data_IF_758182949310
#
_entry.id   IF_758182949310
#
_cell.length_a   1.000
_cell.length_b   1.000
_cell.length_c   1.000
_cell.angle_alpha   90.00
_cell.angle_beta   90.00
_cell.angle_gamma   90.00
#
_symmetry.space_group_name_H-M   'P 1'
#
loop_
_entity.id
_entity.type
_entity.pdbx_description
1 polymer ?
#
# COMPACT_ATOMS: atom_id res chain seq x y z
N UNK A 1 9.44 -19.30 -27.43
CA UNK A 1 9.97 -19.89 -26.49
C UNK A 1 9.34 -19.09 -24.96
N UNK A 2 9.04 -19.85 -24.34
CA UNK A 2 8.10 -19.45 -23.13
C UNK A 2 9.11 -19.12 -22.15
N UNK A 3 9.40 -17.89 -21.52
CA UNK A 3 10.51 -18.37 -20.21
C UNK A 3 10.15 -19.34 -19.45
N UNK A 4 10.66 -19.93 -18.66
CA UNK A 4 10.73 -21.00 -17.78
C UNK A 4 9.77 -20.21 -16.99
N UNK A 5 9.07 -20.92 -16.13
CA UNK A 5 8.47 -20.78 -14.84
C UNK A 5 8.95 -21.03 -13.78
N UNK A 6 9.70 -20.07 -13.01
CA UNK A 6 10.20 -20.55 -11.80
C UNK A 6 9.70 -19.69 -10.41
N UNK A 7 9.79 -20.32 -9.22
CA UNK A 7 9.62 -19.58 -8.03
C UNK A 7 10.87 -18.62 -8.26
N UNK A 8 10.63 -17.20 -7.56
CA UNK A 8 11.66 -16.21 -7.71
C UNK A 8 11.06 -16.03 -5.94
N UNK A 9 12.44 -15.90 -5.28
CA UNK A 9 12.93 -15.50 -3.62
C UNK A 9 13.08 -14.16 -3.60
N UNK A 10 12.40 -13.01 -2.83
CA UNK A 10 12.96 -11.67 -2.92
C UNK A 10 13.60 -11.48 -2.06
N UNK A 11 15.05 -11.21 -1.29
CA UNK A 11 15.13 -10.90 0.23
C UNK A 11 14.83 -8.88 0.40
N UNK A 12 14.68 -8.48 0.99
CA UNK A 12 14.53 -7.51 1.87
C UNK A 12 15.49 -6.17 1.18
N UNK A 13 17.07 -6.81 0.87
CA UNK A 13 17.75 -5.99 0.57
C UNK A 13 17.47 -5.83 -1.11
N UNK A 14 16.74 -6.91 -2.09
CA UNK A 14 16.30 -6.15 -3.22
C UNK A 14 15.27 -5.48 -3.08
N UNK A 15 14.50 -5.52 -2.60
CA UNK A 15 13.46 -4.49 -2.44
C UNK A 15 13.34 -3.45 -3.24
N UNK A 16 12.47 -2.52 -4.11
CA UNK A 16 12.67 -1.44 -5.00
C UNK A 16 12.06 -0.27 -4.34
N UNK A 17 12.54 0.60 -3.86
CA UNK A 17 11.71 1.94 -3.63
C UNK A 17 11.47 2.97 -4.25
N UNK A 18 12.27 2.77 -5.71
CA UNK A 18 11.64 3.50 -6.71
C UNK A 18 10.07 3.30 -7.33
N UNK A 19 9.15 2.19 -6.70
CA UNK A 19 7.60 2.54 -7.08
C UNK A 19 6.31 3.57 -6.58
N UNK A 20 5.79 3.65 -6.95
CA UNK A 20 5.04 4.78 -6.96
C UNK A 20 4.23 4.72 -5.11
N UNK A 21 5.05 6.32 -4.93
CA UNK A 21 4.54 6.87 -3.64
C UNK A 21 3.53 7.60 -3.60
N UNK A 22 2.86 7.54 -2.37
CA UNK A 22 1.93 8.89 -1.19
C UNK A 22 2.82 9.37 -0.53
N UNK A 23 2.90 10.57 -0.42
CA UNK A 23 3.31 11.44 0.87
C UNK A 23 3.23 10.78 2.28
N UNK A 24 3.61 11.04 3.27
CA UNK A 24 3.83 10.44 4.53
C UNK A 24 4.30 8.96 4.80
N UNK A 25 4.43 8.14 3.67
CA UNK A 25 4.89 6.55 3.83
C UNK A 25 5.70 6.09 2.57
N UNK A 26 5.95 4.59 2.76
CA UNK A 26 7.35 4.19 1.97
C UNK A 26 6.74 3.32 1.22
N UNK A 27 6.89 2.75 0.27
CA UNK A 27 6.75 1.71 -0.30
C UNK A 27 7.85 1.09 -0.89
N UNK A 28 7.77 -0.38 -0.59
CA UNK A 28 8.95 -1.39 -1.10
C UNK A 28 8.24 -2.30 -2.23
N UNK A 29 8.70 -2.22 -3.62
CA UNK A 29 8.16 -3.50 -4.36
C UNK A 29 9.26 -4.72 -4.26
N UNK A 30 8.56 -6.08 -3.85
CA UNK A 30 9.38 -7.24 -3.69
C UNK A 30 8.96 -7.91 -5.34
N UNK A 31 7.70 -7.85 -5.24
CA UNK A 31 6.82 -8.88 -6.73
C UNK A 31 6.92 -7.61 -7.64
N UNK A 32 7.57 -7.50 -8.60
CA UNK A 32 7.33 -6.18 -9.58
C UNK A 32 7.83 -6.45 -10.72
N UNK A 33 7.37 -5.68 -11.90
CA UNK A 33 7.91 -5.58 -13.31
C UNK A 33 9.92 -5.28 -12.91
N UNK A 34 9.86 -3.94 -11.86
CA UNK A 34 11.19 -3.37 -12.09
C UNK A 34 12.11 -4.13 -11.32
N UNK A 35 11.69 -5.85 -10.67
CA UNK A 35 12.78 -6.47 -10.25
C UNK A 35 13.00 -7.50 -11.21
N UNK A 36 12.45 -7.22 -12.46
CA UNK A 36 12.43 -8.94 -13.52
C UNK A 36 11.59 -9.67 -13.64
N UNK A 37 10.40 -9.24 -12.51
CA UNK A 37 9.91 -10.85 -12.05
C UNK A 37 8.14 -10.25 -12.98
N UNK A 38 7.82 -11.38 -14.30
CA UNK A 38 6.94 -10.88 -14.75
C UNK A 38 5.58 -11.85 -14.03
N UNK A 39 4.65 -10.52 -13.28
CA UNK A 39 3.02 -11.77 -12.78
C UNK A 39 1.91 -10.80 -12.70
N UNK A 40 1.11 -11.52 -13.06
CA UNK A 40 -0.14 -10.47 -12.96
C UNK A 40 -0.19 -9.12 -12.02
N UNK A 41 0.10 -9.77 -10.75
CA UNK A 41 -0.17 -9.37 -9.20
C UNK A 41 1.32 -8.48 -8.77
N UNK A 42 0.91 -7.14 -8.15
CA UNK A 42 2.19 -6.74 -7.65
C UNK A 42 2.03 -6.64 -6.05
N UNK A 43 3.08 -7.24 -5.44
CA UNK A 43 3.69 -7.74 -4.54
C UNK A 43 4.68 -6.50 -3.66
N UNK A 44 4.09 -6.16 -2.21
CA UNK A 44 5.62 -5.41 -1.72
C UNK A 44 5.00 -5.02 -0.14
N UNK A 45 5.82 -4.22 0.77
CA UNK A 45 5.81 -3.61 1.79
C UNK A 45 5.37 -2.18 1.68
N UNK A 46 4.77 -2.00 2.60
CA UNK A 46 3.99 -0.23 3.37
C UNK A 46 4.44 -0.05 4.50
N UNK A 47 4.83 1.34 4.78
CA UNK A 47 5.41 1.67 6.15
C UNK A 47 4.76 3.20 6.16
N UNK A 48 4.17 3.39 7.61
CA UNK A 48 4.01 4.57 7.73
C UNK A 48 4.67 4.34 9.29
N UNK A 49 5.59 5.88 9.45
CA UNK A 49 5.97 6.04 10.51
C UNK A 49 5.33 6.71 11.68
N UNK A 50 6.07 6.25 12.96
CA UNK A 50 4.90 7.19 13.98
C UNK A 50 4.66 8.63 13.64
N UNK A 51 3.77 8.66 14.30
CA UNK A 51 2.66 10.23 14.03
C UNK A 51 2.90 10.80 12.76
N UNK A 52 3.24 9.60 11.62
CA UNK A 52 2.80 10.72 10.05
C UNK A 52 1.44 10.06 9.85
N UNK A 53 1.19 9.97 8.36
CA UNK A 53 -0.07 10.47 7.86
C UNK A 53 0.19 10.17 5.85
N UNK A 54 -0.38 8.97 5.54
CA UNK A 54 -0.43 9.51 3.71
C UNK A 54 -1.18 10.78 3.47
N UNK A 55 -1.28 11.26 2.26
CA UNK A 55 -2.26 12.26 1.94
C UNK A 55 -3.48 11.13 1.26
N UNK A 56 -4.87 11.85 0.85
CA UNK A 56 -5.86 11.21 0.20
C UNK A 56 -4.92 11.41 -0.38
N UNK A 57 -5.67 9.92 -1.50
CA UNK A 57 -5.23 9.34 -2.83
C UNK A 57 -6.06 8.05 -2.63
N UNK A 58 -5.88 7.75 -4.09
CA UNK A 58 -6.68 6.28 -4.61
C UNK A 58 -5.75 5.63 -5.47
N UNK A 59 -6.13 4.01 -5.79
CA UNK A 59 -5.60 3.56 -6.42
C UNK A 59 -5.88 3.12 -7.81
N UNK A 60 -7.27 4.27 -8.59
CA UNK A 60 -7.48 3.82 -9.65
C UNK A 60 -8.45 2.35 -9.87
N UNK A 61 -8.43 1.72 -10.92
CA UNK A 61 -8.86 0.13 -11.16
C UNK A 61 -8.37 -0.96 -9.85
N UNK A 62 -7.35 -0.57 -9.60
CA UNK A 62 -6.54 -1.55 -8.73
C UNK A 62 -7.18 -1.65 -7.63
N UNK A 63 -7.73 -2.90 -7.03
CA UNK A 63 -8.06 -3.43 -5.86
C UNK A 63 -6.26 -3.95 -4.38
N UNK A 64 -7.11 -3.75 -3.68
CA UNK A 64 -5.48 -3.60 -3.38
C UNK A 64 -6.07 -4.87 -1.53
N UNK A 65 -5.38 -5.76 -1.08
CA UNK A 65 -5.20 -6.41 -0.12
C UNK A 65 -4.09 -6.71 0.30
N UNK A 66 -4.60 -6.26 1.62
CA UNK A 66 -3.18 -5.40 2.66
C UNK A 66 -3.35 -6.43 4.26
N UNK A 67 -1.97 -7.00 4.63
CA UNK A 67 -2.06 -7.65 5.88
C UNK A 67 -1.14 -6.76 7.23
N UNK A 68 -1.88 -6.66 7.94
CA UNK A 68 -1.25 -5.84 8.93
C UNK A 68 -0.48 -6.79 10.03
N UNK A 69 1.20 -6.63 9.18
CA UNK A 69 2.75 -7.22 10.29
C UNK A 69 2.53 -6.53 11.56
N UNK A 70 2.55 -5.36 12.04
CA UNK A 70 2.85 -4.54 13.02
C UNK A 70 1.99 -3.66 13.05
N UNK A 71 2.36 -2.68 13.96
CA UNK A 71 1.37 -1.67 14.44
C UNK A 71 -0.09 -1.47 14.57
N UNK A 72 -0.33 -0.65 14.32
CA UNK A 72 -1.55 0.21 14.17
C UNK A 72 -2.44 1.22 13.28
N UNK A 73 -3.02 1.11 12.58
CA UNK A 73 -3.66 2.31 11.34
C UNK A 73 -5.00 2.51 12.06
N UNK A 74 -5.47 3.53 11.32
CA UNK A 74 -6.66 4.12 11.20
C UNK A 74 -6.88 4.77 10.09
N UNK A 75 -7.71 4.12 9.08
CA UNK A 75 -7.94 4.86 7.51
C UNK A 75 -9.32 5.10 7.54
N UNK A 76 -9.38 6.63 7.15
CA UNK A 76 -9.87 7.43 6.68
C UNK A 76 -10.80 7.31 5.13
N UNK A 77 -11.84 6.81 5.13
CA UNK A 77 -12.35 6.76 3.64
C UNK A 77 -13.56 7.26 3.00
N UNK A 78 -14.09 7.19 2.10
CA UNK A 78 -15.41 7.58 1.65
C UNK A 78 -14.98 9.28 0.66
N UNK A 79 -16.18 9.27 -0.11
CA UNK A 79 -16.13 10.52 -1.19
C UNK A 79 -15.53 11.62 -0.32
N UNK A 80 -15.71 11.69 0.87
CA UNK A 80 -15.66 13.03 1.56
C UNK A 80 -14.93 12.90 3.11
N UNK A 81 -14.27 11.75 3.09
CA UNK A 81 -13.71 11.15 4.21
C UNK A 81 -14.91 10.83 5.60
N UNK A 82 -15.79 10.30 5.67
CA UNK A 82 -16.75 10.30 5.89
C UNK A 82 -16.26 8.71 7.05
N UNK A 83 -16.17 8.38 6.87
CA UNK A 83 -15.84 7.17 7.53
C UNK A 83 -14.18 7.11 7.80
N UNK A 84 -13.76 6.04 9.24
CA UNK A 84 -13.06 5.94 9.63
C UNK A 84 -12.85 4.15 10.41
N UNK A 85 -12.03 3.35 10.02
CA UNK A 85 -12.08 1.91 10.71
C UNK A 85 -10.59 1.91 11.11
N UNK A 86 -10.39 1.01 12.06
CA UNK A 86 -8.74 1.00 12.32
C UNK A 86 -8.60 -0.49 12.21
N UNK A 87 -7.39 -0.88 11.65
CA UNK A 87 -6.96 -2.12 11.89
C UNK A 87 -5.47 -2.23 12.47
N UNK A 88 -5.18 -3.65 12.58
CA UNK A 88 -4.11 -3.79 13.88
C UNK A 88 -3.26 -4.60 13.48
N UNK A 89 -2.54 -5.48 14.22
CA UNK A 89 -1.15 -6.62 13.16
C UNK A 89 -2.28 -7.89 13.31
N UNK A 90 -2.72 -8.56 12.44
CA UNK A 90 -2.97 -9.88 12.13
C UNK A 90 -4.23 -9.59 11.36
N UNK A 91 -4.95 -8.29 10.97
CA UNK A 91 -5.63 -8.38 10.60
C UNK A 91 -5.56 -8.19 9.00
N UNK A 92 -6.58 -8.26 7.97
CA UNK A 92 -6.51 -8.31 6.60
C UNK A 92 -7.43 -7.16 6.29
N UNK A 93 -7.25 -6.36 5.33
CA UNK A 93 -7.48 -4.99 5.25
C UNK A 93 -8.07 -5.01 3.12
N UNK A 94 -9.11 -4.91 2.66
CA UNK A 94 -9.58 -5.25 1.46
C UNK A 94 -9.96 -3.38 1.24
N UNK A 95 -9.16 -3.01 0.32
CA UNK A 95 -9.68 -1.97 -0.48
C UNK A 95 -10.19 -1.90 -1.95
N UNK A 96 -11.06 -1.51 -2.11
CA UNK A 96 -11.90 -1.64 -3.01
C UNK A 96 -11.30 -0.32 -4.55
N UNK A 97 -11.75 -1.24 -5.32
CA UNK A 97 -10.87 0.36 -6.68
C UNK A 97 -11.39 1.59 -6.08
N UNK A 98 -10.69 2.64 -7.09
CA UNK A 98 -11.17 3.84 -6.50
C UNK A 98 -11.43 4.59 -5.42
N UNK A 99 -11.51 3.71 -4.74
CA UNK A 99 -12.05 4.46 -3.31
C UNK A 99 -11.05 5.56 -2.35
N UNK A 100 -11.58 6.62 -2.50
CA UNK A 100 -10.52 7.72 -1.29
C UNK A 100 -10.52 7.71 -0.39
N UNK A 101 -8.78 7.45 0.12
CA UNK A 101 -8.61 6.99 1.36
C UNK A 101 -6.96 7.75 1.64
N UNK A 102 -7.27 7.57 3.35
CA UNK A 102 -5.83 7.93 3.71
C UNK A 102 -5.21 7.02 4.88
N UNK A 103 -4.41 7.03 5.30
CA UNK A 103 -4.19 6.22 6.13
C UNK A 103 -3.25 6.79 7.35
N UNK A 104 -3.30 7.06 8.65
CA UNK A 104 -2.92 7.59 10.01
C UNK A 104 -2.16 6.90 10.78
N UNK A 105 -1.29 6.96 11.10
CA UNK A 105 -0.60 5.86 11.77
C UNK A 105 -0.98 6.74 13.73
N UNK A 106 -1.96 6.16 14.69
CA UNK A 106 -2.07 7.31 16.02
C UNK A 106 -1.16 7.05 17.08
N UNK A 107 0.25 6.09 16.62
CA UNK A 107 0.89 5.92 17.25
C UNK A 107 2.00 7.17 17.20
N UNK A 108 2.70 7.20 18.83
CA UNK A 108 3.59 8.44 18.51
C UNK A 108 5.38 7.55 18.50
N UNK A 109 4.95 6.27 18.80
CA UNK A 109 6.08 5.65 19.30
C UNK A 109 6.77 3.88 18.13
N UNK A 110 5.69 3.59 17.46
CA UNK A 110 5.65 2.60 16.27
C UNK A 110 5.46 2.93 15.02
N UNK A 111 6.38 2.83 13.71
CA UNK A 111 5.51 2.15 12.22
C UNK A 111 4.27 1.62 12.28
N UNK A 112 3.39 1.98 11.71
CA UNK A 112 3.13 0.59 11.05
C UNK A 112 3.32 -0.44 9.57
N UNK A 113 3.08 -1.50 9.57
CA UNK A 113 3.72 -2.15 8.36
C UNK A 113 2.78 -2.92 8.03
N UNK A 114 2.62 -3.16 6.71
CA UNK A 114 1.67 -4.08 5.84
C UNK A 114 2.33 -4.56 4.95
N UNK A 115 1.98 -6.04 4.33
CA UNK A 115 2.25 -6.89 3.06
C UNK A 115 1.02 -6.26 2.31
N UNK A 116 1.34 -5.92 1.33
CA UNK A 116 0.46 -5.49 0.40
C UNK A 116 0.43 -6.03 -0.80
N UNK A 117 -0.78 -6.26 -1.40
CA UNK A 117 -1.27 -6.78 -3.02
C UNK A 117 -1.44 -6.23 -3.85
N UNK A 118 -1.40 -6.05 -5.12
CA UNK A 118 -2.14 -4.90 -5.99
C UNK A 118 -3.01 -6.04 -6.78
N UNK A 119 -3.89 -6.11 -7.56
CA UNK A 119 -4.40 -6.45 -8.28
C UNK A 119 -4.04 -6.59 -9.94
N UNK A 120 -3.00 -6.02 -10.42
CA UNK A 120 -2.27 -5.97 -11.50
C UNK A 120 -0.83 -5.20 -11.19
N UNK A 121 -0.14 -5.82 -12.31
CA UNK A 121 1.40 -5.94 -11.75
C UNK A 121 1.72 -4.37 -12.07
N UNK A 122 1.55 -3.04 -12.50
CA UNK A 122 2.30 -1.99 -11.81
C UNK A 122 1.28 -0.97 -11.36
N UNK A 123 2.04 -1.00 -10.34
CA UNK A 123 1.05 0.01 -8.92
C UNK A 123 0.72 1.63 -9.72
N UNK A 124 -0.49 1.76 -9.15
CA UNK A 124 -1.23 3.19 -9.05
C UNK A 124 -1.42 3.73 -8.12
N UNK A 125 -0.94 5.21 -7.88
CA UNK A 125 -1.21 5.54 -6.87
C UNK A 125 -1.42 7.17 -7.54
N UNK A 126 -3.03 7.73 -7.27
CA UNK A 126 -3.12 8.95 -7.73
C UNK A 126 -3.81 9.58 -6.23
N UNK A 127 -2.67 10.58 -6.14
CA UNK A 127 -2.43 11.66 -5.25
C UNK A 127 -3.72 12.91 -5.19
N UNK A 128 -4.19 13.32 -4.47
CA UNK A 128 -5.26 14.16 -4.57
C UNK A 128 -5.05 15.37 -3.77
N UNK A 129 -5.30 16.58 -3.93
CA UNK A 129 -5.16 17.84 -3.00
C UNK A 129 -5.81 17.54 -1.63
N UNK A 130 -4.73 18.24 -0.32
CA UNK A 130 -5.58 18.02 0.93
C UNK A 130 -6.64 18.25 1.26
N UNK A 131 -7.76 19.27 0.43
CA UNK A 131 -8.60 19.97 0.61
C UNK A 131 -10.02 19.05 -0.32
N UNK A 132 -9.39 18.18 -0.91
CA UNK A 132 -10.41 17.16 -1.43
C UNK A 132 -11.57 16.63 -0.42
N UNK A 133 -11.44 16.58 0.81
CA UNK A 133 -12.27 16.21 1.74
C UNK A 133 -12.46 17.64 2.92
N UNK A 134 -13.66 18.18 2.98
CA UNK A 134 -14.05 19.19 4.04
C UNK A 134 -13.81 18.67 5.05
#
# INVERSE_FOLDING_TARGET
MGSSAAIHIVSPSEFDQGTAQTPGSERFAAIAPALGIASAIWGGLFVVEPGSRTGIHHHGEQETIAYVLSGTCDIRWGARGESITRATAGDFIHVPAFLLHMEINPSNLEPFRWVVVRSTATPIVINLPDDTWP
#
